data_IF_036832348144
#
_entry.id   IF_036832348144
#
_cell.length_a   1.000
_cell.length_b   1.000
_cell.length_c   1.000
_cell.angle_alpha   90.00
_cell.angle_beta   90.00
_cell.angle_gamma   90.00
#
_symmetry.space_group_name_H-M   'P 1'
#
loop_
_entity.id
_entity.type
_entity.pdbx_description
1 polymer ?
#
# COMPACT_ATOMS: atom_id res chain seq x y z
N UNK A 1 -10.76 -4.21 10.99
CA UNK A 1 -10.66 -3.15 10.21
C UNK A 1 -9.14 -3.24 9.38
N UNK A 2 -9.27 -2.49 7.77
CA UNK A 2 -8.33 -2.76 7.01
C UNK A 2 -7.73 -1.60 6.24
N UNK A 3 -6.86 -1.26 6.79
CA UNK A 3 -6.22 0.37 5.91
C UNK A 3 -5.44 0.20 4.95
N UNK A 4 -4.86 1.15 4.09
CA UNK A 4 -3.86 1.14 3.54
C UNK A 4 -3.45 2.61 3.27
N UNK A 5 -1.92 2.86 3.59
CA UNK A 5 -0.99 4.56 3.40
C UNK A 5 0.08 4.20 2.48
N UNK A 6 0.10 5.05 1.38
CA UNK A 6 1.18 5.48 0.94
C UNK A 6 2.38 5.44 1.65
N UNK A 7 3.44 4.65 1.36
CA UNK A 7 4.65 4.94 2.48
C UNK A 7 4.89 6.46 2.19
N UNK A 8 4.98 7.11 1.37
CA UNK A 8 5.76 8.56 1.39
C UNK A 8 4.93 9.68 2.40
N UNK A 9 3.39 9.22 2.76
CA UNK A 9 2.61 9.92 3.71
C UNK A 9 3.51 9.47 4.73
N UNK A 10 3.34 8.16 5.32
CA UNK A 10 3.73 7.61 6.65
C UNK A 10 5.50 8.59 6.63
N UNK A 11 6.19 8.65 5.92
CA UNK A 11 7.44 8.74 6.45
C UNK A 11 7.17 10.62 6.60
N UNK A 12 6.33 10.83 5.83
CA UNK A 12 6.57 12.35 6.66
C UNK A 12 5.92 12.97 7.64
N UNK A 13 5.09 11.90 7.75
CA UNK A 13 4.02 12.00 9.10
C UNK A 13 5.35 11.80 10.29
N UNK A 14 6.04 10.37 10.01
CA UNK A 14 6.81 10.12 11.24
C UNK A 14 8.27 11.35 11.63
N UNK A 15 8.60 11.99 10.29
CA UNK A 15 9.71 12.81 10.76
C UNK A 15 8.73 14.05 11.40
N UNK A 16 7.30 14.88 11.26
CA UNK A 16 6.86 15.86 11.99
C UNK A 16 6.62 14.89 13.17
N UNK A 17 6.08 14.57 13.47
CA UNK A 17 5.44 13.29 14.99
C UNK A 17 6.75 13.79 15.54
N UNK A 18 8.00 12.76 15.58
CA UNK A 18 8.74 12.71 15.90
C UNK A 18 10.12 14.09 16.35
N UNK A 19 9.73 15.06 15.44
CA UNK A 19 10.23 16.40 15.48
C UNK A 19 12.00 16.28 15.09
N UNK A 20 12.14 15.67 14.27
CA UNK A 20 13.26 15.28 13.89
C UNK A 20 14.23 16.63 12.86
N UNK A 21 14.78 17.25 13.77
CA UNK A 21 15.20 18.21 12.73
C UNK A 21 16.82 18.46 12.50
N UNK A 22 17.53 17.76 13.20
CA UNK A 22 18.79 17.27 12.76
C UNK A 22 19.40 16.90 11.54
N UNK A 23 20.22 17.49 10.72
CA UNK A 23 20.49 16.46 9.64
C UNK A 23 20.52 15.52 9.33
N UNK A 24 21.55 15.11 10.08
CA UNK A 24 22.32 13.44 10.47
C UNK A 24 21.08 12.77 11.10
N UNK A 25 20.24 13.01 11.69
CA UNK A 25 19.36 12.31 12.34
C UNK A 25 18.34 12.15 11.28
N UNK A 26 17.48 13.61 10.41
CA UNK A 26 17.00 12.92 9.22
C UNK A 26 17.50 12.50 8.09
N UNK A 27 18.67 12.29 8.19
CA UNK A 27 19.74 11.44 6.90
C UNK A 27 19.53 9.75 7.31
N UNK A 28 19.49 9.76 8.29
CA UNK A 28 19.42 8.14 9.18
C UNK A 28 18.06 8.04 9.04
N UNK A 29 17.14 8.73 9.02
CA UNK A 29 16.02 8.45 8.97
C UNK A 29 15.54 7.84 7.66
N UNK A 30 15.86 8.57 6.95
CA UNK A 30 15.78 8.81 5.49
C UNK A 30 16.05 7.08 4.47
N UNK A 31 17.57 6.99 4.97
CA UNK A 31 18.31 5.54 4.48
C UNK A 31 17.49 4.36 5.20
N UNK A 32 16.60 4.26 6.35
CA UNK A 32 15.87 3.51 6.88
C UNK A 32 14.83 3.19 5.39
N UNK A 33 14.31 4.41 5.48
CA UNK A 33 12.75 4.26 4.76
C UNK A 33 13.18 4.54 3.23
N UNK A 34 14.00 4.94 2.50
CA UNK A 34 14.36 5.29 1.08
C UNK A 34 13.77 4.45 0.31
N UNK A 35 13.69 2.94 0.93
CA UNK A 35 13.09 1.71 0.06
C UNK A 35 12.03 1.73 -0.26
N UNK A 36 11.21 2.29 0.76
CA UNK A 36 10.37 2.13 0.86
C UNK A 36 9.40 3.78 -0.08
N UNK A 37 9.92 4.63 -0.63
CA UNK A 37 9.50 5.57 -1.33
C UNK A 37 9.07 4.83 -3.02
N UNK A 38 7.91 5.28 -3.44
CA UNK A 38 7.51 4.99 -4.68
C UNK A 38 9.25 5.52 -5.94
N UNK A 39 9.20 4.82 -7.15
CA UNK A 39 10.32 4.94 -7.48
C UNK A 39 9.89 5.42 -8.88
N UNK A 40 8.75 6.00 -9.42
CA UNK A 40 8.61 7.01 -10.58
C UNK A 40 7.54 6.15 -11.39
N UNK A 41 7.51 4.77 -11.41
CA UNK A 41 6.96 3.91 -12.03
C UNK A 41 6.08 2.77 -11.03
N UNK A 42 6.09 2.99 -9.86
CA UNK A 42 5.43 2.09 -9.02
C UNK A 42 4.37 2.96 -7.78
N UNK A 43 3.50 2.35 -6.96
CA UNK A 43 3.16 2.89 -5.67
C UNK A 43 3.59 1.86 -4.70
N UNK A 44 3.90 2.33 -3.69
CA UNK A 44 4.30 1.51 -2.38
C UNK A 44 3.22 1.65 -1.54
N UNK A 45 3.18 1.26 -0.44
CA UNK A 45 2.01 1.06 0.49
C UNK A 45 2.07 0.24 1.80
N UNK A 46 1.87 0.36 3.01
CA UNK A 46 1.42 -0.41 3.62
C UNK A 46 0.01 -0.59 4.19
N UNK A 47 -0.16 -2.05 4.42
CA UNK A 47 -1.34 -3.05 4.48
C UNK A 47 -1.91 -3.23 6.06
N UNK A 48 -2.24 -2.28 6.58
CA UNK A 48 -2.81 -2.55 7.84
C UNK A 48 -3.94 -3.47 8.44
N UNK A 49 -3.56 -4.73 9.28
CA UNK A 49 -5.16 -5.14 9.13
C UNK A 49 -5.40 -5.06 10.68
N UNK A 50 -6.56 -4.50 11.40
CA UNK A 50 -6.95 -4.38 12.48
C UNK A 50 -7.92 -4.81 13.14
N UNK A 51 -8.27 -5.29 14.02
CA UNK A 51 -9.27 -5.70 15.08
C UNK A 51 -9.52 -5.40 16.42
N UNK A 52 -10.30 -5.25 17.13
CA UNK A 52 -10.59 -4.46 18.61
C UNK A 52 -10.04 -5.95 19.47
N UNK A 53 -9.81 -6.99 19.36
CA UNK A 53 -10.18 -7.97 19.97
C UNK A 53 -8.82 -8.76 19.67
N UNK A 54 -8.32 -9.10 20.27
CA UNK A 54 -6.93 -10.36 19.90
C UNK A 54 -7.63 -11.62 19.72
N UNK A 55 -8.72 -11.99 20.46
CA UNK A 55 -8.95 -13.43 19.37
C UNK A 55 -9.80 -13.28 18.03
N UNK A 56 -10.39 -12.38 17.93
CA UNK A 56 -10.90 -11.99 16.99
C UNK A 56 -9.84 -11.41 15.74
N UNK A 57 -8.39 -10.68 15.67
CA UNK A 57 -7.55 -10.92 15.39
C UNK A 57 -6.88 -12.08 14.59
N UNK A 58 -6.59 -12.95 15.94
CA UNK A 58 -6.18 -13.63 15.52
C UNK A 58 -6.43 -14.92 14.57
N UNK A 59 -8.07 -15.17 14.81
CA UNK A 59 -8.77 -15.54 14.10
C UNK A 59 -9.01 -15.14 12.30
N UNK A 60 -9.40 -13.58 12.05
CA UNK A 60 -9.15 -13.00 10.87
C UNK A 60 -7.65 -13.89 10.26
N UNK A 61 -6.76 -13.14 10.77
CA UNK A 61 -5.61 -13.54 10.24
C UNK A 61 -5.29 -14.79 9.66
N UNK A 62 -5.41 -15.84 10.49
CA UNK A 62 -5.85 -17.24 9.86
C UNK A 62 -6.70 -17.24 8.42
N UNK A 63 -7.88 -17.09 8.66
CA UNK A 63 -9.02 -16.81 7.39
C UNK A 63 -8.04 -16.22 6.71
N UNK A 64 -7.60 -14.85 6.14
CA UNK A 64 -6.95 -14.25 5.76
C UNK A 64 -5.82 -14.56 4.91
N UNK A 65 -5.55 -15.50 5.45
CA UNK A 65 -3.91 -15.86 4.40
C UNK A 65 -4.16 -15.97 3.17
N UNK A 66 -2.84 -15.10 2.54
CA UNK A 66 -2.87 -15.03 1.34
C UNK A 66 -3.53 -13.57 0.66
N UNK A 67 -3.88 -12.44 1.79
CA UNK A 67 -4.47 -11.82 1.48
C UNK A 67 -3.46 -10.63 0.29
N UNK A 68 -2.69 -10.80 1.00
CA UNK A 68 -1.47 -9.65 0.76
C UNK A 68 -0.89 -10.09 -0.98
N UNK A 69 -1.44 -10.85 -1.64
CA UNK A 69 -1.31 -11.27 -3.20
C UNK A 69 -2.39 -10.75 -3.49
N UNK A 70 -3.50 -10.29 -2.79
CA UNK A 70 -4.93 -10.59 -3.13
C UNK A 70 -5.64 -8.98 -3.29
N UNK A 71 -4.31 -7.71 -3.09
CA UNK A 71 -4.38 -6.60 -3.03
C UNK A 71 -4.38 -5.76 -4.57
N UNK A 72 -5.46 -5.46 -5.21
CA UNK A 72 -5.14 -4.85 -6.34
C UNK A 72 -5.75 -2.97 -6.59
N UNK A 73 -5.33 -2.31 -7.93
CA UNK A 73 -5.53 -1.42 -8.41
C UNK A 73 -5.61 -1.36 -9.43
N UNK A 74 -6.67 -0.84 -10.10
CA UNK A 74 -7.20 -0.65 -12.09
C UNK A 74 -6.84 1.15 -11.77
N UNK A 75 -6.52 1.29 -13.06
CA UNK A 75 -6.65 2.46 -13.37
C UNK A 75 -7.64 2.47 -14.83
N UNK A 76 -8.61 3.39 -14.59
CA UNK A 76 -9.60 3.64 -15.93
C UNK A 76 -10.35 2.37 -15.98
N UNK A 77 -9.98 1.77 -17.40
CA UNK A 77 -10.68 0.34 -17.71
C UNK A 77 -9.51 -0.49 -17.93
N UNK A 78 -8.45 -0.33 -17.41
CA UNK A 78 -7.20 -1.40 -17.96
C UNK A 78 -7.36 -2.42 -16.88
N UNK A 79 -6.45 -3.78 -17.36
CA UNK A 79 -6.56 -4.46 -16.52
C UNK A 79 -6.09 -4.20 -14.95
N UNK A 80 -6.39 -4.87 -14.13
CA UNK A 80 -5.76 -5.09 -12.42
C UNK A 80 -4.82 -5.02 -12.08
N UNK A 81 -4.17 -4.32 -11.65
CA UNK A 81 -2.30 -4.62 -10.96
C UNK A 81 -2.86 -5.11 -9.70
N UNK A 82 -2.21 -6.13 -9.73
CA UNK A 82 -2.21 -6.84 -7.94
C UNK A 82 -1.25 -6.75 -7.08
N UNK A 83 -0.89 -6.62 -5.83
CA UNK A 83 0.41 -5.59 -5.71
C UNK A 83 1.32 -6.92 -5.38
N UNK A 84 2.57 -6.83 -4.95
CA UNK A 84 3.48 -7.40 -5.00
C UNK A 84 4.35 -7.33 -3.57
N UNK A 85 3.60 -8.43 -2.76
CA UNK A 85 3.86 -8.27 -1.34
C UNK A 85 5.20 -8.43 -0.60
N UNK A 86 5.77 -8.34 0.61
CA UNK A 86 6.83 -8.10 1.35
C UNK A 86 7.90 -8.92 0.80
N UNK A 87 8.69 -7.93 -0.52
CA UNK A 87 9.67 -8.33 -0.86
C UNK A 87 10.75 -8.60 -0.18
N UNK A 88 11.19 -7.69 0.88
CA UNK A 88 11.64 -7.81 2.11
C UNK A 88 12.07 -8.91 2.73
N UNK A 89 11.09 -9.62 3.18
CA UNK A 89 10.82 -10.97 4.04
C UNK A 89 9.51 -11.29 3.93
N UNK A 90 9.14 -12.55 4.46
CA UNK A 90 7.93 -13.04 4.31
C UNK A 90 7.55 -13.28 5.96
N UNK A 91 6.05 -12.82 5.57
CA UNK A 91 5.22 -12.06 6.97
C UNK A 91 3.95 -12.89 6.96
N UNK A 92 4.21 -14.30 6.03
CA UNK A 92 2.85 -14.83 6.63
C UNK A 92 3.29 -16.15 6.93
N UNK A 93 2.80 -17.47 7.02
CA UNK A 93 3.19 -18.98 7.42
C UNK A 93 1.72 -19.67 7.08
N UNK A 94 1.85 -21.12 7.47
CA UNK A 94 1.18 -21.98 6.89
C UNK A 94 -0.26 -21.97 7.90
N UNK A 95 -0.36 -21.24 9.13
CA UNK A 95 -1.90 -20.85 9.68
C UNK A 95 -2.66 -19.55 9.80
N UNK A 96 -1.76 -18.69 9.65
CA UNK A 96 -2.12 -17.47 9.39
C UNK A 96 -1.19 -16.58 8.18
N UNK A 97 -1.71 -14.80 8.15
CA UNK A 97 -0.78 -13.78 7.98
C UNK A 97 -0.72 -12.86 9.26
N UNK A 98 0.42 -12.02 8.69
CA UNK A 98 0.79 -10.95 9.60
C UNK A 98 -0.83 -10.03 9.42
N UNK A 99 -0.82 -9.26 10.40
CA UNK A 99 -1.26 -7.77 10.28
C UNK A 99 -0.51 -6.76 9.36
N UNK A 100 0.32 -6.93 8.91
CA UNK A 100 1.33 -6.14 8.38
C UNK A 100 1.89 -6.61 7.24
N UNK A 101 2.03 -5.60 5.99
CA UNK A 101 2.87 -6.14 5.01
C UNK A 101 3.19 -4.81 4.01
N UNK A 102 3.71 -4.86 3.58
CA UNK A 102 4.28 -3.94 2.40
C UNK A 102 3.85 -4.13 0.96
N UNK A 103 3.27 -3.26 0.73
CA UNK A 103 2.68 -3.90 -1.13
C UNK A 103 3.83 -3.03 -2.16
N UNK A 104 3.89 -3.63 -3.03
CA UNK A 104 4.00 -2.65 -4.24
C UNK A 104 3.66 -2.42 -5.76
N UNK A 105 2.97 -2.06 -6.10
CA UNK A 105 1.97 -1.81 -7.55
C UNK A 105 2.70 -1.35 -8.49
N UNK A 106 3.53 -2.30 -9.23
CA UNK A 106 4.33 -1.53 -10.48
C UNK A 106 3.30 -1.53 -11.43
N UNK A 107 3.34 -0.34 -11.84
CA UNK A 107 2.45 0.35 -12.95
C UNK A 107 2.75 0.14 -14.20
N UNK A 108 2.08 -0.40 -15.68
CA UNK A 108 2.31 -0.31 -16.94
C UNK A 108 2.55 1.22 -17.63
N UNK A 109 3.25 1.22 -18.47
CA UNK A 109 3.62 2.88 -18.76
C UNK A 109 1.99 2.97 -19.66
N UNK A 110 1.40 2.37 -19.94
CA UNK A 110 -0.22 2.67 -20.47
C UNK A 110 -0.95 3.07 -18.97
N UNK A 111 -1.12 2.47 -18.26
CA UNK A 111 -1.63 2.55 -16.90
C UNK A 111 -1.18 4.38 -16.39
N UNK A 112 0.11 4.35 -16.33
CA UNK A 112 0.66 6.00 -16.02
C UNK A 112 0.52 6.60 -16.80
N UNK A 113 0.25 6.87 -18.47
CA UNK A 113 -0.22 7.73 -19.51
C UNK A 113 -1.65 7.83 -18.90
N UNK A 114 -2.85 7.09 -18.83
CA UNK A 114 -3.84 7.26 -18.51
C UNK A 114 -4.18 7.70 -17.61
N UNK A 115 -3.33 7.61 -16.47
CA UNK A 115 -3.61 8.32 -15.07
C UNK A 115 -3.57 10.19 -15.67
N UNK A 116 -2.41 10.59 -16.31
CA UNK A 116 -1.89 11.65 -16.55
C UNK A 116 -3.56 12.25 -17.51
N UNK A 117 -3.93 11.37 -18.19
CA UNK A 117 -4.90 12.15 -18.91
C UNK A 117 -6.39 11.93 -18.28
N UNK A 118 -6.51 11.55 -17.24
CA UNK A 118 -7.39 11.97 -16.23
C UNK A 118 -7.98 10.86 -15.74
N UNK A 119 -7.62 9.50 -16.11
CA UNK A 119 -8.28 8.39 -15.47
C UNK A 119 -8.38 7.97 -14.32
N UNK A 120 -9.34 7.55 -13.85
CA UNK A 120 -10.11 7.41 -12.11
C UNK A 120 -8.89 5.90 -11.77
N UNK A 121 -8.94 6.11 -10.63
CA UNK A 121 -8.45 5.05 -9.73
C UNK A 121 -9.10 4.31 -8.65
N UNK A 122 -9.34 2.43 -9.30
CA UNK A 122 -10.53 1.97 -8.45
C UNK A 122 -9.01 1.26 -7.57
N UNK A 123 -9.83 0.72 -6.78
CA UNK A 123 -8.97 -0.34 -5.79
C UNK A 123 -9.51 -1.01 -4.41
N UNK A 124 -8.98 -2.36 -4.25
CA UNK A 124 -9.83 -3.31 -3.79
C UNK A 124 -8.77 -4.48 -3.04
N UNK A 125 -9.65 -5.41 -2.68
CA UNK A 125 -9.36 -6.67 -2.13
C UNK A 125 -10.04 -7.60 -3.20
N UNK A 126 -9.19 -8.73 -3.43
CA UNK A 126 -9.94 -9.88 -3.67
C UNK A 126 -9.79 -11.26 -3.35
N UNK A 127 -10.03 -11.74 -2.36
CA UNK A 127 -9.64 -12.73 -1.36
C UNK A 127 -11.32 -13.36 -0.95
N UNK A 128 -11.12 -14.61 -1.11
CA UNK A 128 -12.41 -15.52 -0.87
C UNK A 128 -12.98 -15.20 0.70
N UNK A 129 -11.99 -14.57 1.57
CA UNK A 129 -12.66 -14.50 3.11
C UNK A 129 -13.13 -12.73 3.24
N UNK A 130 -12.55 -11.61 2.54
CA UNK A 130 -12.40 -10.58 2.29
C UNK A 130 -12.41 -10.13 0.68
N UNK A 131 -14.00 -9.68 0.37
CA UNK A 131 -14.26 -8.84 -1.37
C UNK A 131 -14.44 -7.67 -1.01
N UNK A 132 -13.86 -6.66 -0.94
CA UNK A 132 -14.05 -4.67 -0.96
C UNK A 132 -13.38 -4.37 -2.24
N UNK A 133 -13.97 -3.35 -2.66
CA UNK A 133 -13.95 -2.30 -3.60
C UNK A 133 -14.60 -1.37 -3.59
N UNK A 134 -13.22 0.00 -3.95
CA UNK A 134 -13.70 1.10 -4.12
C UNK A 134 -13.01 1.65 -5.00
N UNK A 135 -14.28 2.07 -5.94
CA UNK A 135 -14.66 2.41 -7.64
C UNK A 135 -14.03 3.62 -7.97
N UNK A 136 -13.59 4.03 -7.49
CA UNK A 136 -13.28 5.78 -7.27
C UNK A 136 -12.79 6.00 -5.83
N UNK A 137 -10.97 5.96 -5.58
CA UNK A 137 -10.72 6.92 -4.97
C UNK A 137 -10.77 8.42 -4.84
N UNK A 138 -10.90 9.15 -3.79
CA UNK A 138 -11.00 10.48 -3.33
C UNK A 138 -9.86 11.13 -4.22
N UNK A 139 -9.93 12.14 -5.33
CA UNK A 139 -9.66 13.27 -5.91
C UNK A 139 -8.21 13.59 -5.67
N UNK A 140 -8.40 14.16 -4.20
CA UNK A 140 -6.77 14.50 -3.85
C UNK A 140 -6.03 13.44 -3.15
N UNK A 141 -6.65 12.53 -2.85
CA UNK A 141 -5.79 10.86 -2.77
C UNK A 141 -4.81 10.68 -4.15
N UNK A 142 -5.82 10.53 -5.36
CA UNK A 142 -5.59 10.48 -6.91
C UNK A 142 -4.43 11.57 -7.28
N UNK A 143 -4.94 13.38 -6.83
CA UNK A 143 -3.18 14.02 -7.38
C UNK A 143 -1.93 13.61 -6.22
N UNK A 144 -2.34 13.07 -4.92
CA UNK A 144 -1.18 12.63 -4.61
C UNK A 144 -0.51 10.90 -4.99
N UNK A 145 -0.95 10.96 -5.37
CA UNK A 145 -0.38 8.99 -6.23
C UNK A 145 0.21 9.19 -7.27
N UNK A 146 -0.31 10.42 -8.09
CA UNK A 146 0.57 10.69 -9.23
C UNK A 146 1.41 11.62 -9.53
N UNK A 147 1.54 12.11 -8.42
CA UNK A 147 2.62 13.15 -7.43
C UNK A 147 3.77 11.99 -7.15
N UNK A 148 3.63 11.00 -7.36
CA UNK A 148 4.81 9.94 -6.74
C UNK A 148 5.62 9.24 -7.84
N UNK A 149 4.47 9.56 -9.07
CA UNK A 149 4.99 9.41 -10.54
C UNK A 149 5.90 9.78 -10.92
N UNK A 150 7.24 9.28 -11.91
CA UNK A 150 7.79 10.14 -12.54
C UNK A 150 7.81 10.91 -13.95
#
# INVERSE_FOLDING_TARGET
>A
TTMLMSESLEIQEMLRAERIFEQADIRSELDAYNPLIPDGTNWKATLLIEYPGENERRIALGRLRGVEDRIWVRIGTLEPVYAIADEDMDRANDTKTSAVHFLRFELPTAAIQALRTGAGVAAGVDHAELTVRVDSIPELLRESLIADLA
#
